data_IF_699212559246
#
_entry.id   IF_699212559246
#
_cell.length_a   1.000
_cell.length_b   1.000
_cell.length_c   1.000
_cell.angle_alpha   90.00
_cell.angle_beta   90.00
_cell.angle_gamma   90.00
#
_symmetry.space_group_name_H-M   'P 1'
#
loop_
_entity.id
_entity.type
_entity.pdbx_description
1 polymer ?
#
# COMPACT_ATOMS: atom_id res chain seq x y z
N UNK A 1 -17.30 -33.08 3.99
CA UNK A 1 -17.99 -31.98 3.53
C UNK A 1 -17.63 -30.25 4.05
N UNK A 2 -16.80 -29.95 4.02
CA UNK A 2 -15.55 -29.07 4.39
C UNK A 2 -16.78 -27.77 4.71
N UNK A 3 -17.59 -27.63 5.13
CA UNK A 3 -18.13 -26.23 5.53
C UNK A 3 -16.84 -25.28 6.05
N UNK A 4 -16.32 -24.98 5.14
CA UNK A 4 -15.08 -23.48 5.33
C UNK A 4 -16.43 -22.34 5.90
N UNK A 5 -16.38 -22.65 7.34
CA UNK A 5 -16.64 -21.30 8.43
C UNK A 5 -16.06 -20.41 7.81
N UNK A 6 -17.25 -19.25 6.80
CA UNK A 6 -17.27 -18.08 6.58
C UNK A 6 -17.21 -16.96 7.76
N UNK A 7 -15.62 -17.03 8.60
CA UNK A 7 -15.99 -16.40 10.61
C UNK A 7 -14.97 -15.69 9.87
N UNK A 8 -15.35 -14.30 10.52
CA UNK A 8 -14.65 -13.45 11.10
C UNK A 8 -14.17 -12.24 9.41
N UNK A 9 -15.50 -11.87 9.43
CA UNK A 9 -14.67 -10.30 8.69
C UNK A 9 -13.61 -9.38 9.27
N UNK A 10 -12.24 -9.69 8.90
CA UNK A 10 -11.29 -9.02 9.53
C UNK A 10 -11.27 -7.04 8.51
N UNK A 11 -11.60 -6.47 9.46
CA UNK A 11 -11.34 -4.94 9.09
C UNK A 11 -10.07 -4.27 8.72
N UNK A 12 -9.28 -5.06 8.85
CA UNK A 12 -7.70 -4.83 7.91
C UNK A 12 -7.38 -5.41 6.74
N UNK A 13 -7.65 -6.62 6.32
CA UNK A 13 -7.96 -7.23 5.00
C UNK A 13 -8.34 -6.28 4.06
N UNK A 14 -9.47 -5.65 4.31
CA UNK A 14 -10.60 -4.79 3.72
C UNK A 14 -9.75 -3.74 3.76
N UNK A 15 -9.77 -3.38 4.36
CA UNK A 15 -8.58 -2.07 4.28
C UNK A 15 -7.33 -2.05 3.64
N UNK A 16 -6.54 -3.19 3.65
CA UNK A 16 -5.49 -3.29 2.75
C UNK A 16 -5.99 -3.57 1.24
N UNK A 17 -7.12 -4.39 1.15
CA UNK A 17 -7.60 -4.49 -0.13
C UNK A 17 -7.89 -3.30 -1.18
N UNK A 18 -8.62 -2.03 -0.34
CA UNK A 18 -8.66 -0.28 -0.60
C UNK A 18 -7.63 0.11 -1.08
N UNK A 19 -6.31 0.37 -0.34
CA UNK A 19 -5.42 1.13 -0.24
C UNK A 19 -4.49 0.35 -1.47
N UNK A 20 -4.40 -0.50 -1.68
CA UNK A 20 -3.97 -1.26 -3.02
C UNK A 20 -4.31 -1.31 -4.10
N UNK A 21 -5.31 -1.15 -4.51
CA UNK A 21 -6.27 -0.70 -5.63
C UNK A 21 -6.21 0.67 -5.56
N UNK A 22 -6.32 1.56 -4.65
CA UNK A 22 -5.85 2.95 -4.89
C UNK A 22 -4.59 2.97 -5.52
N UNK A 23 -4.01 2.77 -5.03
CA UNK A 23 -2.15 2.38 -5.49
C UNK A 23 -1.84 2.02 -6.36
N UNK A 24 -2.59 0.84 -7.22
CA UNK A 24 -2.48 0.17 -8.43
C UNK A 24 -2.95 1.37 -9.66
N UNK A 25 -4.46 1.66 -9.20
CA UNK A 25 -5.01 2.79 -9.82
C UNK A 25 -3.73 3.82 -10.17
N UNK A 26 -3.09 4.79 -9.27
CA UNK A 26 -2.55 5.92 -9.14
C UNK A 26 -1.19 5.03 -10.04
N UNK A 27 -0.94 4.11 -10.10
CA UNK A 27 -0.05 3.99 -10.74
C UNK A 27 0.21 3.53 -12.10
N UNK A 28 -0.64 3.16 -12.71
CA UNK A 28 -1.40 3.18 -13.71
C UNK A 28 -1.53 4.44 -14.55
N UNK A 29 -2.16 5.25 -13.50
CA UNK A 29 -2.22 6.65 -14.10
C UNK A 29 -1.18 7.54 -14.18
N UNK A 30 0.10 7.06 -13.81
CA UNK A 30 2.03 7.22 -13.44
C UNK A 30 1.32 8.53 -12.56
N UNK A 31 -0.01 8.53 -11.55
CA UNK A 31 0.46 9.85 -10.44
C UNK A 31 1.16 9.46 -9.12
N UNK A 32 2.20 10.27 -9.07
CA UNK A 32 3.38 10.16 -8.12
C UNK A 32 2.54 10.05 -6.83
N UNK A 33 1.35 10.36 -6.37
CA UNK A 33 0.91 10.44 -4.69
C UNK A 33 -0.82 9.89 -5.25
N UNK A 34 -1.51 9.43 -3.81
CA UNK A 34 -2.66 9.17 -3.85
C UNK A 34 -2.94 9.57 -2.35
N UNK A 35 -4.47 9.86 -2.17
CA UNK A 35 -4.96 10.29 -1.05
C UNK A 35 -5.52 9.08 -0.19
N UNK A 36 -5.08 8.78 0.86
CA UNK A 36 -5.25 7.41 1.70
C UNK A 36 -6.71 7.83 2.16
N UNK A 37 -7.56 7.41 2.19
CA UNK A 37 -9.47 7.86 2.70
C UNK A 37 -9.50 7.37 4.18
N UNK A 38 -8.71 6.65 4.67
CA UNK A 38 -8.93 6.34 5.97
C UNK A 38 -8.36 7.29 6.98
N UNK A 39 -6.80 7.48 6.77
CA UNK A 39 -5.94 8.31 7.16
C UNK A 39 -5.93 10.00 6.79
N UNK A 40 -6.47 9.90 5.29
CA UNK A 40 -5.93 11.58 5.10
C UNK A 40 -4.83 11.81 5.11
N UNK A 41 -3.80 11.15 4.77
CA UNK A 41 -2.27 10.86 4.32
C UNK A 41 -2.40 10.93 2.76
N UNK A 42 -1.38 12.13 2.47
CA UNK A 42 -1.09 12.01 0.95
C UNK A 42 0.42 10.57 0.89
N UNK A 43 0.09 9.54 0.29
CA UNK A 43 0.76 8.44 -0.14
C UNK A 43 1.35 8.41 -1.36
N UNK A 44 2.84 8.24 -1.20
CA UNK A 44 3.13 8.41 -2.19
C UNK A 44 3.31 7.08 -2.82
N UNK A 45 3.24 7.22 -4.44
CA UNK A 45 3.37 5.93 -5.08
C UNK A 45 4.58 5.33 -5.80
N UNK A 46 4.53 3.59 -6.17
CA UNK A 46 5.99 3.36 -6.39
C UNK A 46 6.47 4.45 -7.69
N UNK A 47 5.92 5.09 -8.43
CA UNK A 47 6.27 5.83 -9.41
C UNK A 47 7.43 6.72 -8.66
N UNK A 48 6.78 7.60 -7.89
CA UNK A 48 7.74 8.30 -7.33
C UNK A 48 8.73 8.33 -6.82
N UNK A 49 8.96 7.01 -5.97
CA UNK A 49 9.83 6.73 -5.47
C UNK A 49 11.12 6.27 -6.52
N UNK A 50 10.60 5.53 -7.67
CA UNK A 50 11.33 4.79 -9.27
C UNK A 50 11.89 6.38 -9.53
N UNK A 51 11.48 7.35 -9.82
CA UNK A 51 11.47 8.86 -10.46
C UNK A 51 12.57 9.42 -9.63
N UNK A 52 11.87 9.55 -8.47
CA UNK A 52 13.54 10.33 -7.18
C UNK A 52 14.43 9.47 -7.33
N UNK A 53 14.63 8.06 -6.94
CA UNK A 53 15.56 7.02 -7.06
C UNK A 53 16.10 6.57 -5.90
N UNK A 54 15.51 7.07 -4.71
CA UNK A 54 15.62 6.59 -3.26
C UNK A 54 14.35 6.76 -2.43
N UNK A 55 14.13 6.41 -1.28
CA UNK A 55 13.43 6.10 0.15
C UNK A 55 13.01 7.85 0.22
N UNK A 56 11.80 8.02 0.78
CA UNK A 56 11.02 9.25 1.32
C UNK A 56 11.31 9.90 2.54
N UNK A 57 12.06 8.58 3.27
CA UNK A 57 12.22 8.05 5.00
C UNK A 57 10.84 8.43 5.51
N UNK A 58 9.56 8.41 5.42
CA UNK A 58 7.88 9.19 5.73
C UNK A 58 7.74 8.14 5.82
N UNK A 59 8.04 7.10 6.05
CA UNK A 59 7.49 5.73 6.54
C UNK A 59 6.57 5.78 5.32
N UNK A 60 6.48 5.93 3.85
CA UNK A 60 6.07 5.02 2.98
C UNK A 60 5.71 3.43 3.26
N UNK A 61 4.26 3.16 3.01
CA UNK A 61 3.97 1.91 3.60
C UNK A 61 4.64 0.86 2.00
N UNK A 62 3.96 1.90 0.65
CA UNK A 62 4.42 1.04 -0.33
C UNK A 62 5.84 1.36 -1.25
N UNK A 63 7.21 1.91 -0.38
CA UNK A 63 8.39 2.05 -0.30
C UNK A 63 9.27 0.58 -1.49
N UNK A 64 9.46 0.76 -2.61
CA UNK A 64 9.99 -0.28 -3.24
C UNK A 64 11.58 -0.56 -2.14
N UNK A 65 11.99 0.35 -2.00
CA UNK A 65 13.27 0.69 -1.24
C UNK A 65 12.85 -0.05 0.43
N UNK A 66 12.10 -0.41 1.04
CA UNK A 66 11.92 -0.58 2.17
C UNK A 66 11.64 -2.38 2.09
N UNK A 67 12.57 -2.70 1.67
CA UNK A 67 13.03 -4.13 1.83
C UNK A 67 14.12 -4.57 2.79
N UNK A 68 13.78 -3.93 4.41
CA UNK A 68 14.25 -4.92 5.54
C UNK A 68 13.11 -6.18 6.52
N UNK A 69 12.61 -6.64 6.05
CA UNK A 69 12.33 -7.86 7.02
C UNK A 69 13.72 -8.87 6.96
N UNK A 70 14.90 -8.35 7.70
CA UNK A 70 15.63 -9.05 8.08
C UNK A 70 15.36 -8.97 9.60
N UNK A 71 14.43 -10.51 9.91
CA UNK A 71 14.44 -11.01 10.73
C UNK A 71 15.88 -11.83 10.56
N UNK A 72 16.78 -11.74 11.78
CA UNK A 72 17.40 -12.82 12.63
C UNK A 72 18.18 -12.13 13.44
#
# INVERSE_FOLDING_TARGET
>A
MARKRASSMDSEETYKALYLKLHEEACKRQERSYSDPKTGFIVLTAVEHRARGYCCESGCRHCPYKNEQNEN
#
